data_IF_621571696396
#
_entry.id   IF_621571696396
#
_cell.length_a   1.000
_cell.length_b   1.000
_cell.length_c   1.000
_cell.angle_alpha   90.00
_cell.angle_beta   90.00
_cell.angle_gamma   90.00
#
_symmetry.space_group_name_H-M   'P 1'
#
loop_
_entity.id
_entity.type
_entity.pdbx_description
1 polymer ?
#
# COMPACT_ATOMS: atom_id res chain seq x y z
N UNK A 1 -41.62 -61.76 1.22
CA UNK A 1 -40.42 -61.16 2.09
C UNK A 1 -40.45 -59.68 0.83
N UNK A 2 -40.30 -58.71 1.62
CA UNK A 2 -40.62 -57.25 0.63
C UNK A 2 -40.93 -55.95 1.60
N UNK A 3 -39.72 -55.28 1.97
CA UNK A 3 -40.22 -54.23 2.62
C UNK A 3 -41.03 -53.45 2.46
N UNK A 4 -41.85 -52.51 2.75
CA UNK A 4 -42.34 -51.42 1.72
C UNK A 4 -41.63 -50.26 1.83
N UNK A 5 -41.39 -49.50 0.92
CA UNK A 5 -40.46 -48.31 0.46
C UNK A 5 -41.07 -47.18 1.64
N UNK A 6 -39.97 -46.94 2.42
CA UNK A 6 -39.78 -45.34 3.21
C UNK A 6 -40.21 -43.98 2.30
N UNK A 7 -41.44 -43.55 2.36
CA UNK A 7 -41.77 -42.62 1.81
C UNK A 7 -41.05 -41.37 3.03
N UNK A 8 -41.12 -40.38 2.42
CA UNK A 8 -40.24 -39.51 2.41
C UNK A 8 -40.38 -38.97 3.65
N UNK A 9 -38.84 -38.63 4.26
CA UNK A 9 -38.61 -37.32 4.80
C UNK A 9 -38.26 -36.14 4.24
N UNK A 10 -38.55 -35.85 3.05
CA UNK A 10 -38.35 -34.41 2.87
C UNK A 10 -39.01 -33.68 4.33
N UNK A 11 -37.99 -34.06 5.51
CA UNK A 11 -38.34 -32.47 6.75
C UNK A 11 -37.73 -31.20 6.06
N UNK A 12 -38.41 -30.55 6.58
CA UNK A 12 -38.04 -28.66 6.24
C UNK A 12 -37.10 -28.58 6.91
N UNK A 13 -36.11 -27.90 5.56
CA UNK A 13 -34.56 -27.52 6.04
C UNK A 13 -34.74 -26.11 7.02
N UNK A 14 -36.11 -25.75 6.92
CA UNK A 14 -36.39 -25.09 7.65
C UNK A 14 -37.01 -25.35 9.38
N UNK A 15 -36.95 -25.80 9.65
CA UNK A 15 -37.03 -26.57 10.76
C UNK A 15 -36.23 -26.30 12.02
N UNK A 16 -35.99 -24.49 12.14
CA UNK A 16 -35.63 -24.09 13.71
C UNK A 16 -37.03 -23.51 14.25
N UNK A 17 -36.91 -24.14 15.59
CA UNK A 17 -38.17 -23.32 16.35
C UNK A 17 -37.90 -21.61 16.13
N UNK A 18 -38.69 -21.02 16.60
CA UNK A 18 -38.93 -19.24 16.44
C UNK A 18 -38.01 -18.83 17.36
N UNK A 19 -37.60 -19.80 18.55
CA UNK A 19 -37.21 -19.02 19.18
C UNK A 19 -35.48 -19.43 19.11
N UNK A 20 -35.09 -20.34 18.27
CA UNK A 20 -33.51 -20.54 17.82
C UNK A 20 -33.05 -19.94 16.65
N UNK A 21 -32.48 -18.70 17.14
CA UNK A 21 -31.38 -17.90 16.16
C UNK A 21 -30.42 -18.25 15.69
N UNK A 22 -30.78 -18.62 14.20
CA UNK A 22 -30.33 -19.69 13.06
C UNK A 22 -29.87 -18.82 12.05
N UNK A 23 -29.05 -17.53 11.85
CA UNK A 23 -28.37 -17.14 11.08
C UNK A 23 -27.08 -17.27 11.15
N UNK A 24 -26.03 -18.01 9.63
CA UNK A 24 -24.88 -18.25 9.87
C UNK A 24 -23.74 -16.72 9.97
N UNK A 25 -23.58 -16.17 11.26
CA UNK A 25 -22.99 -14.78 11.14
C UNK A 25 -21.56 -15.14 10.65
N UNK A 26 -20.37 -14.66 9.57
CA UNK A 26 -19.22 -14.78 9.63
C UNK A 26 -18.81 -14.08 10.18
N UNK A 27 -17.44 -14.63 10.81
CA UNK A 27 -16.62 -14.05 12.43
C UNK A 27 -16.27 -13.32 11.43
N UNK A 28 -16.05 -11.91 11.93
CA UNK A 28 -15.55 -10.48 11.26
C UNK A 28 -15.89 -10.05 10.61
N UNK A 29 -17.00 -10.50 10.18
CA UNK A 29 -17.60 -10.37 8.86
C UNK A 29 -17.75 -8.61 8.55
N UNK A 30 -17.86 -8.43 7.38
CA UNK A 30 -18.43 -6.72 6.99
C UNK A 30 -19.23 -6.15 7.65
N UNK A 31 -20.55 -7.16 7.96
CA UNK A 31 -21.82 -6.02 9.13
C UNK A 31 -21.23 -6.10 10.40
N UNK A 32 -19.74 -6.03 10.68
CA UNK A 32 -19.13 -5.66 11.74
C UNK A 32 -18.31 -4.91 11.69
N UNK A 33 -18.31 -4.01 10.72
CA UNK A 33 -17.29 -2.82 10.34
C UNK A 33 -18.07 -1.56 12.15
N UNK A 34 -16.34 -1.28 11.81
CA UNK A 34 -16.47 -0.08 13.00
C UNK A 34 -16.89 -0.07 14.25
N UNK A 35 -16.75 -1.13 15.11
CA UNK A 35 -16.82 -1.85 16.31
C UNK A 35 -15.54 -2.41 16.97
N UNK A 36 -14.93 -2.37 18.08
CA UNK A 36 -13.64 -2.96 19.19
C UNK A 36 -14.33 -3.59 19.86
N UNK A 37 -13.94 -5.23 20.23
CA UNK A 37 -14.16 -5.94 21.18
C UNK A 37 -13.02 -5.70 22.08
N UNK A 38 -13.82 -5.29 23.37
CA UNK A 38 -13.04 -5.16 24.62
C UNK A 38 -13.38 -5.82 25.80
N UNK A 39 -12.35 -6.16 26.81
CA UNK A 39 -12.61 -7.26 27.46
C UNK A 39 -13.75 -7.00 28.85
N UNK A 40 -15.10 -6.23 28.19
CA UNK A 40 -15.89 -5.97 29.09
C UNK A 40 -16.88 -5.39 28.70
N UNK A 41 -16.97 -5.53 27.31
CA UNK A 41 -17.52 -4.06 26.09
C UNK A 41 -17.59 -4.51 25.03
N UNK A 42 -18.18 -3.57 24.09
CA UNK A 42 -18.07 -3.12 22.55
C UNK A 42 -18.03 -1.71 22.28
N UNK A 43 -16.61 -1.16 21.59
CA UNK A 43 -16.34 0.25 21.48
C UNK A 43 -17.46 0.65 19.93
N UNK A 44 -17.95 0.88 19.96
CA UNK A 44 -18.94 1.32 18.72
C UNK A 44 -18.61 2.31 18.15
N UNK A 45 -18.31 2.87 17.24
CA UNK A 45 -17.68 3.71 16.50
C UNK A 45 -18.07 4.20 14.81
N UNK A 46 -19.12 3.35 14.56
CA UNK A 46 -19.88 3.38 13.17
C UNK A 46 -20.78 4.72 13.45
N UNK A 47 -21.02 5.58 14.15
CA UNK A 47 -21.78 6.39 13.84
C UNK A 47 -21.09 7.83 14.15
N UNK A 48 -22.16 9.09 14.79
CA UNK A 48 -21.01 10.53 14.71
C UNK A 48 -19.75 10.49 15.93
N UNK A 49 -20.26 9.56 16.64
CA UNK A 49 -19.25 9.94 18.22
C UNK A 49 -18.86 8.26 18.39
N UNK A 50 -18.14 8.06 19.18
CA UNK A 50 -17.54 6.59 19.94
C UNK A 50 -19.13 6.29 21.10
N UNK A 51 -19.66 5.18 20.88
CA UNK A 51 -20.48 4.31 22.04
C UNK A 51 -20.05 3.50 22.66
N UNK A 52 -20.24 3.30 23.80
CA UNK A 52 -19.72 1.98 24.77
C UNK A 52 -21.63 1.19 24.93
N UNK A 53 -21.11 0.13 24.42
CA UNK A 53 -22.43 -1.05 24.44
C UNK A 53 -22.10 -2.38 24.89
N UNK A 54 -22.75 -2.74 26.00
CA UNK A 54 -22.80 -4.55 25.69
C UNK A 54 -22.67 -4.86 24.33
N UNK A 55 -22.14 -6.39 24.21
CA UNK A 55 -21.61 -7.41 23.16
C UNK A 55 -23.44 -7.91 23.01
N UNK A 56 -23.56 -7.39 21.73
CA UNK A 56 -24.91 -8.52 21.29
C UNK A 56 -24.62 -9.75 20.35
N UNK A 57 -25.63 -10.67 20.38
CA UNK A 57 -25.06 -11.90 20.09
C UNK A 57 -24.40 -11.94 18.27
N UNK A 58 -24.67 -10.65 17.45
CA UNK A 58 -23.85 -10.53 16.27
C UNK A 58 -22.76 -9.66 16.55
N UNK A 59 -21.95 -9.43 17.28
CA UNK A 59 -20.26 -9.39 17.40
C UNK A 59 -19.55 -10.34 17.55
N UNK A 60 -19.98 -11.14 16.75
CA UNK A 60 -18.79 -12.50 16.96
C UNK A 60 -17.31 -12.06 15.82
N UNK A 61 -16.61 -12.19 17.05
CA UNK A 61 -15.47 -11.55 16.83
C UNK A 61 -14.34 -12.66 17.01
N UNK A 62 -13.50 -12.86 16.18
CA UNK A 62 -12.06 -14.27 16.97
C UNK A 62 -11.27 -13.61 17.74
N UNK A 63 -11.35 -12.12 17.86
CA UNK A 63 -10.48 -11.16 18.29
C UNK A 63 -10.96 -10.31 19.14
N UNK A 64 -10.41 -10.13 20.76
CA UNK A 64 -10.62 -8.94 22.13
C UNK A 64 -9.58 -8.47 22.00
N UNK A 65 -9.45 -7.17 22.53
CA UNK A 65 -8.58 -6.25 22.63
C UNK A 65 -8.47 -6.41 24.39
N UNK A 66 -7.32 -6.28 24.82
CA UNK A 66 -6.96 -6.38 26.18
C UNK A 66 -7.16 -5.02 27.00
N UNK A 67 -8.40 -3.97 26.69
CA UNK A 67 -8.97 -2.94 27.26
C UNK A 67 -10.18 -3.00 28.48
N UNK A 68 -10.21 -2.72 29.16
CA UNK A 68 -11.55 -2.19 29.25
C UNK A 68 -12.37 -1.30 28.91
N UNK A 69 -13.93 -1.09 29.03
CA UNK A 69 -14.43 -0.11 28.55
C UNK A 69 -14.31 1.18 29.10
N UNK A 70 -14.11 1.26 30.65
CA UNK A 70 -13.41 2.36 31.29
C UNK A 70 -12.03 2.94 31.41
N UNK A 71 -10.94 1.94 30.90
CA UNK A 71 -9.62 2.08 30.34
C UNK A 71 -9.84 3.21 29.18
N UNK A 72 -10.43 2.78 28.23
CA UNK A 72 -10.72 3.52 26.69
C UNK A 72 -11.64 4.71 27.21
N UNK A 73 -12.18 4.77 27.51
CA UNK A 73 -13.48 5.87 27.79
C UNK A 73 -12.48 7.05 28.85
N UNK A 74 -11.81 6.81 29.54
CA UNK A 74 -11.32 7.69 30.88
C UNK A 74 -10.03 7.87 30.25
N UNK A 75 -9.39 7.21 29.00
CA UNK A 75 -8.37 7.82 28.06
C UNK A 75 -8.24 9.25 27.62
N UNK A 76 -7.14 9.44 28.03
CA UNK A 76 -6.74 11.35 27.46
C UNK A 76 -6.01 11.14 26.06
N UNK A 77 -5.50 12.36 25.93
CA UNK A 77 -4.66 12.37 24.43
C UNK A 77 -4.08 11.69 24.77
N UNK A 78 -3.20 10.53 23.66
CA UNK A 78 -1.60 9.65 23.68
C UNK A 78 -0.50 10.72 23.41
N UNK A 79 -0.20 11.50 24.28
CA UNK A 79 0.74 12.79 23.97
C UNK A 79 1.87 12.30 23.61
N UNK A 80 2.78 10.74 24.24
CA UNK A 80 4.08 10.80 24.21
C UNK A 80 3.82 9.74 22.80
N UNK A 81 3.20 9.42 22.34
CA UNK A 81 2.56 8.80 21.21
C UNK A 81 2.67 9.43 19.88
N UNK A 82 2.07 11.02 19.99
CA UNK A 82 1.61 11.85 19.17
C UNK A 82 3.22 12.52 19.12
N UNK A 83 4.04 12.81 20.55
CA UNK A 83 5.27 13.12 20.19
C UNK A 83 5.87 12.51 19.38
N UNK A 84 6.08 11.32 19.36
CA UNK A 84 6.87 10.15 18.82
C UNK A 84 6.26 9.99 17.04
N UNK A 85 5.46 10.78 16.88
CA UNK A 85 5.02 10.33 15.76
C UNK A 85 5.17 11.91 14.81
N UNK A 86 5.26 12.66 15.39
CA UNK A 86 5.51 13.76 15.18
C UNK A 86 7.59 13.94 14.61
N UNK A 87 8.22 13.00 15.95
CA UNK A 87 9.62 13.11 15.55
C UNK A 87 10.23 12.31 13.91
N UNK A 88 9.30 11.76 13.65
CA UNK A 88 9.11 11.02 11.76
C UNK A 88 8.88 11.79 11.14
N UNK A 89 8.23 13.15 11.40
CA UNK A 89 7.47 13.71 10.36
C UNK A 89 7.35 15.31 10.06
N UNK A 90 8.13 16.03 9.71
CA UNK A 90 8.26 17.05 9.63
C UNK A 90 7.41 18.45 9.21
N UNK A 91 6.97 17.69 8.34
CA UNK A 91 5.24 18.16 7.86
C UNK A 91 4.25 17.93 8.64
N UNK A 92 3.51 18.63 9.57
CA UNK A 92 2.36 18.09 9.87
C UNK A 92 1.16 17.63 9.09
N UNK A 93 0.89 18.29 8.28
CA UNK A 93 0.29 17.87 7.10
C UNK A 93 0.12 16.09 6.49
N UNK A 94 1.44 16.18 6.21
CA UNK A 94 1.51 14.63 5.92
C UNK A 94 2.10 13.55 6.95
N UNK A 95 1.58 14.25 8.54
CA UNK A 95 1.46 13.04 9.64
C UNK A 95 0.14 13.26 10.11
N UNK A 96 -0.82 14.19 9.73
CA UNK A 96 -1.96 14.04 9.66
C UNK A 96 -2.80 13.42 8.98
N UNK A 97 -2.24 13.38 7.56
CA UNK A 97 -2.92 12.17 6.70
C UNK A 97 -2.43 11.08 6.85
N UNK A 98 -1.04 10.61 7.70
CA UNK A 98 -0.51 9.42 7.91
C UNK A 98 -1.96 9.13 9.12
N UNK A 99 -2.15 9.88 10.06
CA UNK A 99 -3.20 9.44 11.03
C UNK A 99 -4.32 8.80 10.53
N UNK A 100 -4.81 9.79 9.35
CA UNK A 100 -6.20 9.10 8.59
C UNK A 100 -5.78 8.22 7.77
N UNK A 101 -4.83 7.93 7.36
CA UNK A 101 -4.73 6.46 6.88
C UNK A 101 -4.87 5.12 7.88
N UNK A 102 -3.84 5.71 9.08
CA UNK A 102 -3.68 4.12 10.14
C UNK A 102 -5.31 4.65 10.84
N UNK A 103 -6.09 5.23 11.08
CA UNK A 103 -7.81 5.20 11.47
C UNK A 103 -8.32 4.13 10.88
N UNK A 104 -8.02 3.59 9.67
CA UNK A 104 -8.31 2.50 8.24
C UNK A 104 -8.24 1.23 9.60
N UNK A 105 -7.07 1.21 10.38
CA UNK A 105 -6.97 0.05 11.16
C UNK A 105 -8.08 -0.65 11.83
N UNK A 106 -8.59 0.25 12.64
CA UNK A 106 -9.42 -0.49 14.05
C UNK A 106 -10.99 -0.08 13.14
N UNK A 107 -11.23 0.17 12.06
CA UNK A 107 -12.81 0.42 11.19
C UNK A 107 -12.81 -1.23 10.58
N UNK A 108 -11.32 -2.14 9.73
CA UNK A 108 -11.27 -3.02 9.65
C UNK A 108 -12.13 -2.76 7.70
N UNK A 109 -12.13 -1.43 7.63
CA UNK A 109 -13.13 -1.18 6.20
C UNK A 109 -11.68 -0.83 5.27
N UNK A 110 -11.86 -1.79 4.04
CA UNK A 110 -10.84 -1.61 2.71
C UNK A 110 -11.81 -1.14 1.73
N UNK A 111 -13.10 -1.10 1.94
CA UNK A 111 -13.71 -0.46 0.96
C UNK A 111 -12.97 0.96 0.17
N UNK A 112 -12.26 1.96 0.76
CA UNK A 112 -11.64 2.74 0.51
C UNK A 112 -10.78 2.83 -0.62
N UNK A 113 -10.02 1.74 -0.82
CA UNK A 113 -9.50 1.38 -1.68
C UNK A 113 -7.97 1.41 -1.31
N UNK A 114 -7.36 1.66 -0.13
CA UNK A 114 -5.86 1.82 0.52
C UNK A 114 -4.97 0.92 0.55
N UNK A 115 -3.75 1.02 0.34
CA UNK A 115 -2.77 0.12 1.16
C UNK A 115 -1.55 1.33 0.92
N UNK A 116 -1.28 0.82 2.18
CA UNK A 116 0.38 1.43 2.88
C UNK A 116 1.32 1.44 2.00
N UNK A 117 2.29 1.97 1.51
CA UNK A 117 3.96 2.04 1.20
C UNK A 117 4.94 2.90 2.08
N UNK A 118 5.19 2.68 3.46
CA UNK A 118 6.45 3.10 4.21
C UNK A 118 7.51 3.39 3.68
N UNK A 119 8.16 4.20 3.18
CA UNK A 119 9.82 4.42 2.59
C UNK A 119 10.20 5.33 3.15
N UNK A 120 11.84 4.68 3.22
CA UNK A 120 12.81 5.58 3.96
C UNK A 120 14.03 4.93 4.38
N UNK A 121 14.79 5.34 4.71
CA UNK A 121 16.11 4.62 5.13
C UNK A 121 16.14 3.67 6.45
N UNK A 122 17.61 3.27 7.14
CA UNK A 122 16.95 3.07 8.18
C UNK A 122 16.95 3.93 9.01
N UNK A 123 16.58 3.52 10.71
CA UNK A 123 16.52 4.45 11.92
C UNK A 123 15.58 5.59 11.39
N UNK A 124 14.61 5.41 10.26
CA UNK A 124 13.77 6.26 10.18
C UNK A 124 12.44 6.47 11.52
N UNK A 125 12.19 5.25 12.32
CA UNK A 125 10.96 5.09 12.96
C UNK A 125 10.05 3.81 12.10
N UNK A 126 10.16 3.88 11.32
CA UNK A 126 8.99 3.05 10.39
C UNK A 126 8.98 1.90 11.08
N UNK A 127 9.59 0.91 11.30
CA UNK A 127 9.45 -0.33 12.07
C UNK A 127 9.04 -0.02 13.65
N UNK A 128 9.32 1.01 14.03
CA UNK A 128 8.76 1.03 15.50
C UNK A 128 7.39 1.87 15.24
N UNK A 129 6.91 2.44 14.43
CA UNK A 129 5.55 2.76 14.41
C UNK A 129 4.97 1.79 13.99
N UNK A 130 5.49 0.51 13.08
CA UNK A 130 4.38 -0.54 13.14
C UNK A 130 4.64 -1.57 14.26
N UNK A 131 5.39 -1.74 15.64
CA UNK A 131 5.73 -2.18 16.07
C UNK A 131 4.53 -1.84 17.31
N UNK A 132 4.25 -0.26 17.40
CA UNK A 132 3.15 0.47 18.32
C UNK A 132 2.15 -0.05 17.49
N UNK A 133 1.96 0.14 16.59
CA UNK A 133 0.44 -0.02 16.11
C UNK A 133 0.42 -1.52 16.33
N UNK A 134 1.36 -2.57 15.99
CA UNK A 134 1.09 -4.09 16.50
C UNK A 134 0.65 -4.05 17.58
N UNK A 135 1.11 -3.63 18.94
CA UNK A 135 0.85 -3.81 20.14
C UNK A 135 -0.16 -3.03 20.68
N UNK A 136 -0.81 -1.91 19.99
CA UNK A 136 -2.36 -1.38 20.47
C UNK A 136 -3.18 -2.35 20.22
N UNK A 137 -2.82 -2.56 18.98
CA UNK A 137 -4.10 -3.81 18.26
C UNK A 137 -3.45 -5.21 18.78
N UNK A 138 -3.52 -5.80 19.60
CA UNK A 138 -2.32 -6.69 20.02
C UNK A 138 -3.72 -7.90 19.74
N UNK A 139 -2.91 -9.01 18.62
CA UNK A 139 -3.82 -10.21 18.50
C UNK A 139 -5.18 -9.98 17.36
N UNK A 140 -4.98 -8.44 17.13
CA UNK A 140 -5.61 -8.09 15.79
C UNK A 140 -4.68 -7.99 14.23
N UNK A 141 -3.55 -7.66 14.56
CA UNK A 141 -2.34 -7.45 13.54
C UNK A 141 -1.88 -9.08 13.21
N UNK A 142 -1.40 -8.68 12.02
CA UNK A 142 -0.41 -10.01 11.30
C UNK A 142 0.73 -9.78 10.72
N UNK A 143 1.91 -10.51 10.79
CA UNK A 143 3.09 -9.93 9.71
C UNK A 143 3.29 -11.13 8.49
N UNK A 144 3.22 -10.29 7.79
CA UNK A 144 3.29 -11.58 6.26
C UNK A 144 4.89 -11.24 5.96
N UNK A 145 5.21 -12.72 5.17
CA UNK A 145 6.52 -12.54 4.37
C UNK A 145 6.06 -11.64 3.16
N UNK A 146 7.38 -11.23 2.61
CA UNK A 146 7.55 -9.77 1.43
C UNK A 146 6.96 -11.39 0.42
N UNK A 147 7.48 -12.20 0.13
CA UNK A 147 7.71 -13.25 -0.85
C UNK A 147 5.66 -13.77 -1.46
N UNK A 148 5.05 -12.91 -0.28
CA UNK A 148 3.65 -13.06 -0.44
C UNK A 148 3.07 -11.57 -1.57
N UNK A 149 3.76 -10.53 -1.26
CA UNK A 149 3.51 -9.51 -2.46
C UNK A 149 4.00 -8.97 -3.21
N UNK A 150 5.10 -9.98 -3.63
CA UNK A 150 6.38 -9.90 -4.49
C UNK A 150 6.22 -11.03 -5.03
N UNK A 151 6.44 -10.92 -6.98
CA UNK A 151 6.96 -11.46 -7.42
C UNK A 151 8.37 -12.16 -7.80
N UNK A 152 8.17 -13.33 -7.37
CA UNK A 152 9.20 -14.14 -7.34
C UNK A 152 8.96 -15.12 -8.66
N UNK A 153 9.83 -14.41 -9.55
CA UNK A 153 10.13 -14.94 -11.02
C UNK A 153 8.73 -15.62 -11.76
N UNK A 154 7.56 -15.07 -11.83
CA UNK A 154 6.57 -15.80 -12.65
C UNK A 154 5.46 -17.09 -12.26
N UNK A 155 6.05 -17.35 -10.78
CA UNK A 155 5.15 -18.56 -10.40
C UNK A 155 3.53 -17.66 -10.12
N UNK A 156 2.99 -18.48 -10.92
CA UNK A 156 1.21 -18.37 -10.59
C UNK A 156 1.29 -19.23 -9.63
N UNK A 157 0.86 -18.82 -8.35
CA UNK A 157 0.45 -20.19 -6.95
C UNK A 157 -0.39 -20.78 -7.73
N UNK A 158 -0.39 -22.23 -7.78
CA UNK A 158 -1.02 -22.92 -8.42
C UNK A 158 -2.24 -23.18 -7.56
N UNK A 159 -3.82 -23.27 -7.86
CA UNK A 159 -4.69 -23.12 -7.35
C UNK A 159 -4.79 -24.30 -6.27
N UNK A 160 -4.10 -25.38 -6.26
CA UNK A 160 -4.02 -26.46 -5.61
C UNK A 160 -3.07 -26.31 -4.40
N UNK A 161 -2.04 -25.02 -4.71
CA UNK A 161 -1.38 -25.00 -3.34
C UNK A 161 -1.70 -24.69 -2.01
N UNK A 162 -1.42 -25.07 -0.98
CA UNK A 162 -1.85 -24.15 0.19
C UNK A 162 -1.31 -22.71 0.29
N UNK A 163 -1.80 -21.80 0.69
CA UNK A 163 -2.10 -20.43 1.01
C UNK A 163 -1.38 -19.79 2.32
N UNK A 164 -0.58 -20.63 3.35
CA UNK A 164 -0.81 -20.31 4.39
C UNK A 164 -0.60 -18.88 5.04
N UNK A 165 0.41 -17.76 4.32
CA UNK A 165 -0.01 -16.76 4.56
C UNK A 165 -1.26 -15.84 4.13
N UNK A 166 -1.42 -16.13 3.05
CA UNK A 166 -2.82 -15.76 2.86
C UNK A 166 -4.66 -15.96 3.82
N UNK A 167 -3.79 -17.33 4.13
CA UNK A 167 -4.93 -17.43 5.49
C UNK A 167 -4.62 -16.88 6.49
N UNK A 168 -3.76 -16.26 7.22
CA UNK A 168 -3.31 -15.53 8.07
C UNK A 168 -4.17 -13.92 8.16
N UNK A 169 -4.46 -13.82 7.03
CA UNK A 169 -5.08 -12.22 6.82
C UNK A 169 -6.44 -12.19 6.97
N UNK A 170 -7.40 -13.88 7.58
CA UNK A 170 -8.11 -13.28 8.01
C UNK A 170 -9.16 -12.76 8.94
N UNK A 171 -9.72 -12.10 9.29
CA UNK A 171 -10.29 -11.10 10.11
C UNK A 171 -8.98 -10.34 11.38
N UNK A 172 -8.14 -10.63 10.29
CA UNK A 172 -7.03 -9.44 10.85
C UNK A 172 -7.38 -7.80 10.80
N UNK A 173 -7.29 -6.72 11.47
CA UNK A 173 -7.53 -5.43 10.85
C UNK A 173 -6.21 -4.68 10.71
N UNK A 174 -5.11 -4.93 10.49
CA UNK A 174 -3.87 -4.81 9.56
C UNK A 174 -2.83 -6.20 9.33
N UNK A 175 -2.03 -5.83 8.34
CA UNK A 175 -1.31 -6.85 7.40
C UNK A 175 0.27 -6.02 7.57
N UNK A 176 1.45 -6.68 8.16
CA UNK A 176 2.49 -5.70 8.14
C UNK A 176 3.55 -6.59 6.93
N UNK A 177 3.83 -6.07 5.97
CA UNK A 177 5.02 -6.34 5.20
C UNK A 177 6.28 -5.60 5.34
N UNK A 178 7.45 -6.39 6.15
CA UNK A 178 8.72 -6.02 6.61
C UNK A 178 9.78 -6.61 5.74
N UNK A 179 10.92 -5.72 5.18
CA UNK A 179 12.13 -6.35 4.25
C UNK A 179 11.33 -6.74 3.24
N UNK A 180 11.19 -5.98 2.25
CA UNK A 180 11.14 -6.28 0.93
C UNK A 180 12.26 -6.05 -0.10
N UNK A 181 13.24 -7.49 -0.47
CA UNK A 181 14.04 -7.70 -1.16
C UNK A 181 14.29 -6.27 -1.91
N UNK A 182 15.71 -6.09 -2.29
CA UNK A 182 16.07 -4.84 -3.19
C UNK A 182 15.81 -5.87 -4.57
N UNK A 183 15.02 -4.88 -5.29
CA UNK A 183 14.56 -5.29 -6.07
C UNK A 183 13.28 -6.27 -6.78
N UNK A 184 12.64 -6.16 -5.62
CA UNK A 184 11.30 -7.00 -5.77
C UNK A 184 10.32 -6.23 -6.30
N UNK A 185 9.87 -6.66 -7.01
CA UNK A 185 8.46 -6.57 -7.47
C UNK A 185 6.79 -6.46 -7.51
N UNK A 186 5.93 -5.64 -7.28
CA UNK A 186 5.05 -6.11 -6.73
C UNK A 186 3.70 -7.06 -7.26
N UNK A 187 3.32 -7.44 -7.08
CA UNK A 187 2.43 -8.43 -7.85
C UNK A 187 0.91 -6.91 -7.50
N UNK A 188 0.41 -6.64 -8.91
CA UNK A 188 -0.12 -5.47 -8.45
C UNK A 188 -1.71 -6.70 -8.92
N UNK A 189 -2.27 -7.01 -9.42
CA UNK A 189 -3.04 -8.07 -9.63
C UNK A 189 -3.63 -8.26 -7.68
N UNK A 190 -2.68 -9.17 -6.96
CA UNK A 190 -2.67 -9.48 -5.48
C UNK A 190 -2.94 -8.10 -4.80
N UNK A 191 -2.19 -6.83 -4.89
CA UNK A 191 -2.40 -6.02 -4.25
C UNK A 191 -4.00 -5.29 -4.34
N UNK A 192 -4.50 -5.26 -5.59
CA UNK A 192 -5.65 -5.02 -5.85
C UNK A 192 -7.24 -5.97 -5.33
N UNK A 193 -6.33 -7.67 -5.23
CA UNK A 193 -7.40 -8.01 -4.53
C UNK A 193 -7.48 -7.90 -2.74
N UNK A 194 -6.53 -7.45 -2.37
CA UNK A 194 -6.12 -7.01 -0.68
C UNK A 194 -6.90 -5.58 -0.88
N UNK A 195 -6.01 -5.20 -1.47
CA UNK A 195 -7.19 -3.38 -0.97
C UNK A 195 -8.48 -3.35 -1.83
N UNK A 196 -9.02 -4.25 -2.53
CA UNK A 196 -10.10 -3.86 -3.23
C UNK A 196 -11.71 -4.32 -2.47
N UNK A 197 -11.54 -5.06 -1.71
CA UNK A 197 -12.43 -5.69 -0.90
C UNK A 197 -13.14 -6.84 -1.71
N UNK A 198 -12.15 -7.23 -2.49
CA UNK A 198 -12.90 -8.46 -3.51
C UNK A 198 -12.40 -10.06 -2.38
N UNK A 199 -13.09 -11.27 -2.50
CA UNK A 199 -13.09 -12.02 -2.04
C UNK A 199 -11.74 -12.93 -2.28
N UNK A 200 -10.67 -13.10 -0.90
CA UNK A 200 -9.85 -13.80 -1.01
C UNK A 200 -10.03 -15.41 -0.95
N UNK A 201 -9.26 -16.26 -1.66
CA UNK A 201 -9.59 -17.94 -1.57
C UNK A 201 -8.00 -18.28 -0.66
N UNK A 202 -8.21 -18.51 0.02
CA UNK A 202 -6.85 -19.15 1.09
C UNK A 202 -7.00 -20.84 1.25
N UNK A 203 -6.34 -21.32 1.14
CA UNK A 203 -6.30 -23.42 1.36
C UNK A 203 -5.24 -22.97 2.88
N UNK A 204 -5.36 -22.95 4.16
CA UNK A 204 -4.38 -23.01 5.12
C UNK A 204 -3.81 -25.19 5.20
N UNK A 205 -2.79 -25.40 5.53
CA UNK A 205 -2.48 -26.53 4.99
C UNK A 205 -3.29 -27.74 5.86
N UNK A 206 -3.58 -28.58 5.37
CA UNK A 206 -4.09 -29.69 5.79
C UNK A 206 -5.83 -29.37 5.78
N UNK A 207 -6.49 -28.29 5.48
CA UNK A 207 -7.60 -27.64 5.03
C UNK A 207 -8.25 -27.70 3.79
N UNK A 208 -9.28 -28.04 3.53
CA UNK A 208 -10.14 -26.98 2.40
C UNK A 208 -9.70 -25.75 2.04
N UNK A 209 -9.69 -25.63 0.93
CA UNK A 209 -9.71 -24.21 0.33
C UNK A 209 -10.93 -23.64 0.79
N UNK A 210 -10.74 -22.10 1.43
CA UNK A 210 -11.87 -21.33 1.68
C UNK A 210 -11.97 -19.71 1.25
N UNK A 211 -13.32 -19.38 1.08
CA UNK A 211 -12.99 -17.94 1.01
C UNK A 211 -13.38 -17.19 2.07
N UNK A 212 -12.71 -15.58 1.94
CA UNK A 212 -13.29 -14.68 2.57
C UNK A 212 -13.01 -13.38 2.27
N UNK A 213 -13.38 -12.35 3.07
CA UNK A 213 -13.73 -11.36 2.55
C UNK A 213 -12.09 -10.28 3.41
N UNK A 214 -11.33 -9.90 3.00
CA UNK A 214 -10.02 -9.16 3.07
C UNK A 214 -10.86 -7.81 4.11
N UNK A 215 -10.25 -8.10 5.36
CA UNK A 215 -10.72 -6.80 7.08
C UNK A 215 -9.24 -6.23 6.69
N UNK A 216 -8.31 -6.84 6.70
CA UNK A 216 -6.94 -6.17 7.05
C UNK A 216 -6.63 -4.57 6.26
N UNK A 217 -6.09 -3.34 6.91
CA UNK A 217 -5.29 -3.29 6.07
C UNK A 217 -3.67 -3.54 5.49
N UNK A 218 -3.20 -3.49 4.50
CA UNK A 218 -1.69 -3.88 3.88
C UNK A 218 -0.96 -2.68 3.99
N UNK A 219 -0.05 -2.71 4.95
CA UNK A 219 1.10 -1.50 4.60
C UNK A 219 2.71 -2.78 4.75
N UNK A 220 3.39 -2.03 3.12
CA UNK A 220 5.00 -2.45 2.99
C UNK A 220 5.88 -1.11 3.89
N UNK A 221 6.25 -1.21 4.47
CA UNK A 221 7.34 -0.78 5.57
C UNK A 221 8.90 -1.44 4.78
N UNK A 222 9.71 -0.38 3.95
CA UNK A 222 10.80 -0.81 3.49
C UNK A 222 11.42 0.29 3.42
N UNK A 223 13.07 0.05 3.13
CA UNK A 223 14.17 0.64 2.70
C UNK A 223 13.82 1.29 0.70
N UNK A 224 13.33 -0.03 0.26
CA UNK A 224 13.51 0.28 -1.07
C UNK A 224 12.07 0.09 -1.35
N UNK A 225 11.46 0.82 -2.33
CA UNK A 225 10.15 1.09 -3.16
C UNK A 225 10.15 0.07 -3.75
N UNK A 226 9.43 -1.25 -3.78
CA UNK A 226 8.81 -2.66 -4.26
C UNK A 226 8.91 -1.86 -5.90
N UNK A 227 9.13 -1.99 -7.01
CA UNK A 227 8.32 -2.43 -8.48
C UNK A 227 7.50 -1.93 -8.67
N UNK A 228 6.66 -1.86 -9.45
CA UNK A 228 5.45 -2.20 -10.05
C UNK A 228 5.32 -1.61 -11.63
N UNK A 229 4.25 -2.19 -12.50
CA UNK A 229 3.73 -1.23 -13.68
C UNK A 229 3.84 0.41 -13.74
N UNK A 230 4.53 0.78 -14.08
CA UNK A 230 3.94 2.23 -13.94
C UNK A 230 2.66 2.94 -14.70
N UNK A 231 2.08 1.94 -15.85
CA UNK A 231 0.65 2.15 -16.24
C UNK A 231 -0.26 1.41 -15.66
N UNK A 232 0.09 0.79 -14.91
CA UNK A 232 -1.22 0.41 -13.99
C UNK A 232 -1.80 1.38 -12.58
N UNK A 233 -2.45 2.41 -13.61
CA UNK A 233 -3.17 3.20 -12.48
C UNK A 233 -4.20 3.04 -11.44
N UNK A 234 -4.84 1.18 -11.75
CA UNK A 234 -5.64 0.90 -11.42
C UNK A 234 -4.74 0.35 -9.61
N UNK A 235 -3.85 0.01 -9.40
CA UNK A 235 -2.89 -0.60 -8.78
C UNK A 235 -2.25 0.79 -7.91
N UNK A 236 -1.87 2.10 -8.52
CA UNK A 236 -1.19 3.08 -8.30
C UNK A 236 -2.29 3.70 -7.27
N UNK A 237 -3.37 3.72 -8.08
CA UNK A 237 -4.45 4.64 -7.06
C UNK A 237 -4.62 4.24 -6.00
N UNK A 238 -4.62 3.24 -5.60
CA UNK A 238 -4.56 2.78 -4.25
C UNK A 238 -4.02 2.50 -3.61
N UNK A 239 -2.40 2.95 -3.75
CA UNK A 239 -1.07 3.18 -2.80
C UNK A 239 -1.32 4.36 -1.67
N UNK A 240 -1.44 4.26 -1.08
CA UNK A 240 -0.89 5.36 0.35
C UNK A 240 0.55 5.56 0.31
N UNK A 241 1.38 6.35 -0.11
CA UNK A 241 2.55 6.41 0.00
C UNK A 241 3.62 7.54 0.80
N UNK A 242 3.93 6.79 2.44
CA UNK A 242 4.76 8.21 3.11
C UNK A 242 6.12 7.54 3.04
N UNK A 243 7.01 8.65 3.09
CA UNK A 243 8.07 9.07 3.01
C UNK A 243 8.68 9.51 4.36
N UNK A 244 8.86 8.20 5.40
CA UNK A 244 9.85 8.83 6.48
C UNK A 244 11.49 9.21 6.43
N UNK A 245 11.40 10.77 6.20
CA UNK A 245 12.33 11.04 5.89
C UNK A 245 13.42 11.29 7.21
N UNK A 246 13.21 11.53 8.41
CA UNK A 246 13.93 11.86 9.42
C UNK A 246 14.42 10.79 9.63
N UNK A 247 16.32 10.51 10.05
CA UNK A 247 16.80 9.36 10.32
C UNK A 247 17.46 9.75 11.78
N UNK A 248 17.04 8.98 12.83
CA UNK A 248 17.35 9.13 14.20
C UNK A 248 18.70 8.66 14.32
N UNK A 249 19.71 9.27 15.46
CA UNK A 249 21.06 8.79 15.92
C UNK A 249 21.19 7.76 16.20
N UNK A 250 21.97 6.78 15.66
CA UNK A 250 22.49 5.81 16.64
C UNK A 250 23.12 5.63 17.34
N UNK A 251 23.71 5.41 19.18
CA UNK A 251 24.23 5.13 19.61
C UNK A 251 24.55 5.91 20.57
N UNK A 252 23.79 6.60 21.59
CA UNK A 252 23.98 6.84 22.87
C UNK A 252 24.07 5.39 23.75
N UNK A 253 25.09 5.23 24.39
CA UNK A 253 25.36 4.36 25.79
C UNK A 253 23.81 4.85 26.22
N UNK A 254 22.72 3.09 26.81
CA UNK A 254 21.27 3.31 27.62
C UNK A 254 20.19 3.88 26.38
N UNK A 255 20.33 3.70 24.86
CA UNK A 255 19.32 4.04 24.00
C UNK A 255 18.36 2.55 24.18
N UNK A 256 17.11 3.19 24.76
CA UNK A 256 15.91 2.59 24.64
C UNK A 256 15.84 1.83 23.55
N UNK A 257 15.65 0.37 23.52
CA UNK A 257 15.04 -0.23 22.32
C UNK A 257 13.79 -0.04 21.94
N UNK A 258 13.06 -0.41 20.37
CA UNK A 258 12.12 -0.62 20.29
C UNK A 258 10.72 -0.99 20.92
N UNK A 259 11.26 -1.93 21.96
CA UNK A 259 10.46 -3.06 23.03
C UNK A 259 10.44 -2.17 23.82
N UNK A 260 11.33 -1.30 24.47
CA UNK A 260 11.01 -0.47 25.87
C UNK A 260 10.45 0.83 25.55
N UNK A 261 10.41 0.79 23.97
CA UNK A 261 9.99 2.64 24.11
C UNK A 261 8.07 1.89 23.72
N UNK A 262 8.04 0.89 23.29
CA UNK A 262 6.60 0.23 22.82
C UNK A 262 5.79 0.24 24.01
N UNK A 263 6.92 -0.50 25.28
CA UNK A 263 6.74 -0.73 26.71
C UNK A 263 6.02 0.47 27.52
N UNK A 264 6.93 1.52 27.18
CA UNK A 264 6.27 2.81 28.07
C UNK A 264 5.37 3.71 27.24
N UNK A 265 5.00 3.34 26.71
CA UNK A 265 3.72 3.87 25.42
C UNK A 265 2.49 3.29 25.91
N UNK A 266 2.86 1.87 26.36
CA UNK A 266 1.92 0.87 27.02
C UNK A 266 0.89 1.83 27.92
N UNK A 267 0.46 2.60 29.09
CA UNK A 267 -0.21 3.49 29.61
C UNK A 267 -1.11 4.60 28.72
N UNK A 268 -0.72 4.62 27.59
CA UNK A 268 -1.58 5.02 26.63
C UNK A 268 -2.03 4.55 25.13
N UNK A 269 -2.02 3.07 25.34
CA UNK A 269 -2.66 2.72 24.41
C UNK A 269 -4.28 2.26 24.19
N UNK A 270 -4.76 2.82 25.30
CA UNK A 270 -6.55 2.61 25.16
C UNK A 270 -6.58 4.16 24.61
N UNK A 271 -5.64 5.20 24.56
CA UNK A 271 -5.66 6.92 24.36
C UNK A 271 -5.62 6.69 22.83
N UNK A 272 -4.49 5.80 22.38
CA UNK A 272 -4.32 5.36 20.95
C UNK A 272 -5.34 5.26 19.91
N UNK A 273 -5.86 3.86 20.72
CA UNK A 273 -7.28 3.42 19.77
C UNK A 273 -8.48 4.50 19.99
N UNK A 274 -8.92 5.46 20.54
CA UNK A 274 -9.60 6.04 21.10
C UNK A 274 -9.33 7.91 20.02
N UNK A 275 -8.01 7.62 20.18
CA UNK A 275 -7.68 8.80 18.59
C UNK A 275 -7.76 8.41 17.23
N UNK A 276 -7.51 7.32 16.62
CA UNK A 276 -7.56 6.72 15.53
C UNK A 276 -8.99 5.99 15.25
N UNK A 277 -10.09 6.17 15.96
CA UNK A 277 -11.30 5.77 16.19
C UNK A 277 -11.91 7.12 16.08
N UNK A 278 -11.43 7.99 16.57
CA UNK A 278 -12.10 9.49 16.29
C UNK A 278 -11.89 10.22 15.00
N UNK A 279 -10.43 9.93 14.61
CA UNK A 279 -10.16 10.26 13.36
C UNK A 279 -10.63 9.29 11.95
N UNK A 280 -11.11 8.51 12.46
CA UNK A 280 -11.80 6.92 11.08
C UNK A 280 -13.35 8.14 11.29
N UNK A 281 -14.19 8.67 12.37
CA UNK A 281 -15.33 9.15 12.20
C UNK A 281 -15.16 10.09 11.69
N UNK A 282 -14.03 11.03 11.85
CA UNK A 282 -13.91 12.51 10.81
C UNK A 282 -14.05 11.93 9.16
N UNK A 283 -12.72 10.68 8.70
CA UNK A 283 -12.44 10.32 8.02
C UNK A 283 -13.81 9.76 7.09
N UNK A 284 -14.40 8.84 7.87
CA UNK A 284 -15.71 8.40 7.15
C UNK A 284 -16.89 9.61 6.52
N UNK A 285 -17.40 10.16 7.50
CA UNK A 285 -18.52 11.45 7.45
C UNK A 285 -17.95 12.49 6.63
N UNK A 286 -16.94 13.54 7.42
CA UNK A 286 -16.64 14.88 6.97
C UNK A 286 -15.93 14.73 5.38
N UNK A 287 -15.06 13.76 5.36
CA UNK A 287 -14.39 13.54 4.21
C UNK A 287 -14.50 12.32 3.33
N UNK A 288 -15.32 11.25 3.69
CA UNK A 288 -16.36 10.57 3.10
C UNK A 288 -15.38 9.46 2.23
N UNK A 289 -14.29 8.61 3.07
CA UNK A 289 -12.85 8.01 3.16
C UNK A 289 -11.96 8.38 1.99
N UNK A 290 -11.91 10.03 1.76
CA UNK A 290 -11.08 10.13 1.27
C UNK A 290 -9.60 10.96 2.05
N UNK A 291 -8.73 10.23 2.04
CA UNK A 291 -7.85 10.97 2.89
C UNK A 291 -6.95 11.72 2.44
N UNK A 292 -6.44 13.01 3.47
CA UNK A 292 -5.76 14.74 2.76
C UNK A 292 -4.80 14.05 2.70
N UNK A 293 -4.61 13.86 1.43
CA UNK A 293 -2.76 13.88 1.56
C UNK A 293 -2.02 14.71 1.45
N UNK A 294 -1.33 15.33 1.95
CA UNK A 294 -0.61 16.55 2.21
C UNK A 294 0.00 16.52 0.45
N UNK A 295 0.74 17.61 -0.08
CA UNK A 295 1.59 18.08 -1.14
C UNK A 295 3.07 17.06 -1.28
N UNK A 296 3.47 16.83 0.06
CA UNK A 296 4.69 16.46 -0.06
C UNK A 296 4.53 14.88 -0.36
N UNK A 297 3.78 13.94 0.42
CA UNK A 297 3.18 12.71 0.07
C UNK A 297 2.72 12.85 -1.42
N UNK A 298 2.09 13.56 -2.16
CA UNK A 298 1.41 13.49 -3.33
C UNK A 298 2.61 13.59 -4.55
N UNK A 299 3.54 14.73 -4.48
CA UNK A 299 5.06 14.59 -5.25
C UNK A 299 5.85 13.53 -4.69
N UNK A 300 5.87 12.77 -3.54
CA UNK A 300 6.50 11.99 -3.34
C UNK A 300 5.75 10.44 -4.22
N UNK A 301 4.90 10.23 -4.15
CA UNK A 301 4.01 9.14 -4.67
C UNK A 301 4.26 9.71 -5.70
N UNK A 302 4.01 10.38 -6.68
CA UNK A 302 4.07 10.85 -8.39
C UNK A 302 5.98 10.31 -8.69
N UNK A 303 6.69 11.35 -8.12
CA UNK A 303 7.71 10.75 -8.26
C UNK A 303 8.53 9.25 -8.48
N UNK A 304 7.82 8.58 -7.20
CA UNK A 304 7.89 7.18 -7.19
C UNK A 304 7.49 6.39 -8.35
N UNK A 305 6.06 7.13 -9.25
CA UNK A 305 5.79 6.29 -9.95
C UNK A 305 6.91 6.84 -11.34
N UNK A 306 7.09 8.17 -12.01
CA UNK A 306 7.97 8.57 -12.71
C UNK A 306 9.50 7.97 -12.63
N UNK A 307 9.68 7.48 -11.40
CA UNK A 307 10.83 6.19 -11.41
C UNK A 307 10.68 4.99 -11.71
N UNK A 308 8.99 4.46 -12.23
CA UNK A 308 8.73 3.27 -12.74
C UNK A 308 9.18 3.03 -13.82
N UNK A 309 9.14 4.32 -14.43
CA UNK A 309 8.85 4.25 -15.92
C UNK A 309 10.29 3.73 -16.76
N UNK A 310 10.11 3.01 -17.76
CA UNK A 310 10.86 2.38 -18.31
C UNK A 310 11.68 3.30 -19.44
N UNK A 311 12.97 2.66 -20.27
CA UNK A 311 13.31 3.78 -21.07
C UNK A 311 12.65 3.56 -22.29
N UNK A 312 11.56 3.18 -22.60
CA UNK A 312 10.39 2.63 -23.56
C UNK A 312 9.35 4.18 -23.32
N UNK A 313 8.95 4.25 -21.93
CA UNK A 313 8.59 5.36 -21.95
C UNK A 313 9.10 6.76 -21.81
N UNK A 314 10.20 6.85 -21.56
CA UNK A 314 10.93 8.23 -21.48
C UNK A 314 11.17 8.43 -23.34
N UNK A 315 11.29 7.74 -23.81
CA UNK A 315 11.41 7.59 -25.34
C UNK A 315 9.66 7.94 -25.67
N UNK A 316 9.05 7.05 -25.73
CA UNK A 316 8.15 7.92 -26.28
C UNK A 316 7.51 9.17 -25.80
N UNK A 317 7.35 9.37 -24.25
CA UNK A 317 7.16 10.86 -23.99
C UNK A 317 7.77 12.01 -24.96
N UNK A 318 9.37 11.86 -24.92
CA UNK A 318 10.16 12.37 -25.58
C UNK A 318 9.96 12.97 -27.42
N UNK A 319 9.69 11.51 -27.60
CA UNK A 319 9.75 11.48 -29.58
C UNK A 319 8.34 11.40 -30.05
N UNK A 320 7.64 10.91 -29.31
CA UNK A 320 6.15 10.88 -30.05
C UNK A 320 5.19 11.84 -29.69
N UNK A 321 4.17 12.37 -30.45
CA UNK A 321 2.61 12.98 -30.15
C UNK A 321 1.78 11.65 -30.51
N UNK A 322 0.56 11.78 -29.80
CA UNK A 322 -0.53 11.14 -30.37
C UNK A 322 -2.08 12.14 -30.26
N UNK A 323 -3.26 10.90 -30.34
CA UNK A 323 -4.55 12.06 -30.95
C UNK A 323 -4.31 12.61 -31.90
N UNK A 324 -3.14 12.49 -32.97
CA UNK A 324 -3.60 13.46 -34.35
C UNK A 324 -4.43 12.32 -35.10
N UNK A 325 -5.69 13.02 -35.23
CA UNK A 325 -6.66 12.59 -36.09
C UNK A 325 -6.40 12.48 -37.79
N UNK A 326 -6.20 14.09 -38.21
CA UNK A 326 -5.90 14.03 -39.44
C UNK A 326 -4.94 15.47 -39.81
N UNK A 327 -4.01 15.13 -40.44
CA UNK A 327 -3.06 16.23 -41.14
C UNK A 327 -4.38 17.04 -41.97
N UNK A 328 -4.05 18.61 -41.55
CA UNK A 328 -4.85 19.33 -41.97
C UNK A 328 -4.48 19.89 -43.26
N UNK A 329 -3.03 19.50 -43.95
CA UNK A 329 -2.84 20.06 -45.15
C UNK A 329 -2.63 18.88 -45.99
N UNK A 330 -2.96 17.72 -45.88
CA UNK A 330 -3.24 16.84 -46.39
C UNK A 330 -4.02 16.26 -46.40
N UNK A 331 -5.27 16.32 -44.99
CA UNK A 331 -6.42 15.70 -44.89
C UNK A 331 -6.80 14.06 -44.54
N UNK A 332 -4.92 13.41 -44.47
CA UNK A 332 -4.87 12.00 -44.81
C UNK A 332 -4.90 11.92 -42.90
N UNK A 333 -4.89 11.00 -42.33
CA UNK A 333 -4.90 10.24 -41.07
C UNK A 333 -3.17 10.24 -40.80
N UNK A 334 -2.86 11.12 -40.02
CA UNK A 334 -1.19 10.86 -39.42
C UNK A 334 -0.65 9.55 -39.02
N UNK A 335 0.48 9.06 -39.25
CA UNK A 335 0.73 8.35 -39.16
C UNK A 335 2.44 8.06 -39.34
N UNK A 336 2.95 7.46 -38.66
CA UNK A 336 4.51 6.94 -38.84
C UNK A 336 5.26 5.13 -39.06
N UNK A 337 5.89 5.10 -39.54
CA UNK A 337 6.24 4.08 -40.20
C UNK A 337 7.00 3.19 -38.79
N UNK A 338 6.57 1.88 -38.66
CA UNK A 338 6.91 1.31 -37.69
C UNK A 338 8.80 1.86 -37.63
N UNK A 339 9.33 1.02 -39.19
CA UNK A 339 10.77 1.45 -39.15
C UNK A 339 11.31 3.20 -38.45
N UNK A 340 10.64 4.06 -39.20
CA UNK A 340 11.00 5.58 -38.66
C UNK A 340 10.92 5.95 -37.00
N UNK A 341 9.96 5.23 -36.75
CA UNK A 341 9.71 5.02 -35.22
C UNK A 341 11.01 4.16 -34.50
N UNK A 342 11.34 3.10 -34.89
CA UNK A 342 11.86 2.35 -34.31
C UNK A 342 14.44 3.24 -34.43
N UNK A 343 14.00 3.69 -35.91
CA UNK A 343 15.55 4.63 -36.15
C UNK A 343 15.39 5.75 -34.86
N UNK A 344 14.34 6.01 -34.83
CA UNK A 344 14.19 7.54 -33.88
C UNK A 344 14.48 6.91 -32.53
N UNK A 345 14.28 5.81 -31.99
CA UNK A 345 14.25 5.15 -30.19
C UNK A 345 16.13 4.98 -30.52
N UNK A 346 16.74 4.78 -31.99
CA UNK A 346 18.08 4.03 -31.66
C UNK A 346 18.73 5.21 -31.87
N UNK A 347 18.48 6.49 -32.35
CA UNK A 347 18.73 8.03 -32.47
C UNK A 347 18.87 8.33 -31.43
N UNK A 348 17.54 8.41 -30.58
CA UNK A 348 17.66 9.09 -29.41
C UNK A 348 18.53 8.45 -28.08
N UNK A 349 18.66 7.40 -27.90
CA UNK A 349 19.38 6.49 -27.38
C UNK A 349 20.83 6.41 -27.60
N UNK A 350 21.46 7.12 -29.06
CA UNK A 350 22.74 7.07 -29.45
C UNK A 350 23.09 5.61 -29.69
N UNK A 351 22.40 4.68 -30.28
CA UNK A 351 22.17 3.60 -30.60
C UNK A 351 22.37 3.25 -31.81
N UNK A 352 23.32 2.02 -32.48
CA UNK A 352 22.94 0.99 -33.28
C UNK A 352 22.15 -0.26 -33.24
N UNK A 353 21.63 -0.62 -34.61
CA UNK A 353 21.08 -1.91 -34.65
C UNK A 353 21.90 -3.12 -34.08
N UNK A 354 23.06 -2.98 -34.46
CA UNK A 354 24.32 -3.88 -32.89
C UNK A 354 24.98 -3.51 -31.89
N UNK A 355 24.61 -2.45 -31.35
CA UNK A 355 24.23 -2.50 -29.80
C UNK A 355 23.66 -3.64 -29.48
N UNK A 356 24.29 -3.80 -28.31
CA UNK A 356 24.04 -4.53 -27.30
C UNK A 356 22.80 -4.46 -26.70
N UNK A 357 23.16 -3.12 -25.74
CA UNK A 357 21.79 -2.96 -25.47
C UNK A 357 20.58 -2.56 -25.95
N UNK A 358 20.43 -2.05 -27.59
CA UNK A 358 19.52 -1.95 -27.78
C UNK A 358 18.04 -2.94 -28.57
N UNK A 359 17.39 -2.97 -28.19
CA UNK A 359 16.04 -3.47 -27.97
C UNK A 359 15.68 -4.09 -29.28
N UNK A 360 15.15 -5.44 -30.14
CA UNK A 360 15.26 -5.17 -31.60
C UNK A 360 13.80 -4.54 -32.06
N UNK A 361 13.25 -3.69 -32.79
CA UNK A 361 12.13 -3.48 -33.52
C UNK A 361 10.86 -3.83 -33.07
N UNK A 362 11.56 -5.33 -33.02
CA UNK A 362 9.66 -6.25 -32.66
C UNK A 362 9.08 -5.69 -31.30
N UNK A 363 10.51 -6.20 -30.69
CA UNK A 363 10.39 -6.09 -28.64
C UNK A 363 10.24 -4.05 -28.71
N UNK A 364 10.66 -3.20 -29.70
CA UNK A 364 10.20 -1.74 -28.83
C UNK A 364 8.59 -1.70 -29.67
N UNK A 365 8.22 -2.14 -30.72
CA UNK A 365 7.14 -2.14 -31.21
C UNK A 365 5.96 -2.90 -29.95
N UNK A 366 6.24 -3.85 -29.95
CA UNK A 366 5.84 -4.72 -28.72
C UNK A 366 5.02 -4.20 -27.61
N UNK A 367 6.51 -3.55 -26.67
CA UNK A 367 6.20 -2.85 -25.41
C UNK A 367 5.35 -2.03 -25.90
N UNK A 368 5.74 -0.91 -26.54
CA UNK A 368 4.93 0.46 -26.85
C UNK A 368 3.59 0.43 -26.76
N UNK A 369 3.26 -0.64 -27.81
CA UNK A 369 1.85 -0.87 -27.73
C UNK A 369 1.33 -1.42 -26.61
N UNK A 370 2.02 -2.21 -25.81
CA UNK A 370 1.69 -2.99 -24.44
C UNK A 370 1.47 -2.37 -23.49
N UNK A 371 2.13 -0.90 -22.91
CA UNK A 371 2.29 -0.08 -22.44
C UNK A 371 1.69 1.06 -22.78
N UNK A 372 1.72 2.01 -24.28
CA UNK A 372 0.54 3.15 -24.78
C UNK A 372 -0.54 2.46 -25.68
N UNK A 373 -1.64 1.99 -24.68
CA UNK A 373 -2.99 1.69 -25.43
C UNK A 373 -3.69 2.18 -26.40
N UNK A 374 -3.23 3.83 -26.37
CA UNK A 374 -3.73 4.36 -27.33
C UNK A 374 -3.35 4.20 -28.98
N UNK A 375 -1.89 3.54 -28.98
CA UNK A 375 -1.13 3.07 -30.20
C UNK A 375 -1.71 2.03 -30.93
N UNK A 376 -2.31 2.52 -32.16
CA UNK A 376 -2.85 2.09 -33.43
C UNK A 376 -2.09 1.40 -34.49
N UNK A 377 -1.50 -0.16 -34.21
CA UNK A 377 -0.70 -0.41 -35.21
C UNK A 377 -1.68 -1.42 -36.34
N UNK A 378 -1.53 -0.71 -37.56
CA UNK A 378 -2.06 -1.03 -39.05
C UNK A 378 -1.15 -1.33 -40.09
N UNK A 379 -1.06 -1.84 -41.53
CA UNK A 379 -0.46 -2.23 -42.19
C UNK A 379 -0.61 -1.61 -43.51
N UNK A 380 0.19 -0.50 -44.22
CA UNK A 380 0.18 -0.14 -45.26
C UNK A 380 0.77 0.08 -46.52
N UNK A 381 0.09 0.28 -47.79
CA UNK A 381 0.96 -0.48 -48.67
C UNK A 381 2.29 1.16 -48.95
N UNK A 382 3.81 0.82 -49.16
CA UNK A 382 4.20 2.01 -49.73
C UNK A 382 5.10 0.99 -51.27
N UNK A 383 5.14 2.03 -52.36
CA UNK A 383 5.37 0.83 -53.52
C UNK A 383 4.77 -0.39 -53.40
N UNK A 384 4.11 -0.57 -53.37
CA UNK A 384 3.17 -2.42 -53.45
C UNK A 384 3.83 -2.77 -52.64
N UNK A 385 4.73 -2.53 -51.69
CA UNK A 385 5.14 -3.56 -50.73
C UNK A 385 4.83 -3.28 -49.36
N UNK A 386 4.07 -4.38 -48.28
CA UNK A 386 3.32 -3.89 -47.10
C UNK A 386 4.15 -3.56 -46.23
N UNK A 387 3.81 -2.19 -45.17
CA UNK A 387 4.44 -2.23 -44.12
C UNK A 387 3.76 -1.82 -42.92
N UNK A 388 4.55 -1.93 -41.39
CA UNK A 388 3.44 -1.77 -40.11
C UNK A 388 3.80 -0.24 -39.90
N UNK A 389 2.54 0.64 -39.68
CA UNK A 389 2.31 1.63 -39.59
C UNK A 389 1.84 1.67 -38.40
N UNK A 390 1.99 2.95 -37.18
CA UNK A 390 1.42 3.63 -35.85
C UNK A 390 0.50 4.69 -36.64
N UNK A 391 -0.76 4.46 -36.31
CA UNK A 391 -1.64 5.50 -36.62
C UNK A 391 -2.14 6.53 -35.66
N UNK A 392 -2.32 7.47 -36.22
CA UNK A 392 -2.64 8.68 -34.96
C UNK A 392 -1.32 9.40 -34.16
N UNK A 393 -0.09 9.27 -34.90
CA UNK A 393 0.55 10.08 -34.16
C UNK A 393 1.71 10.13 -35.29
N UNK A 394 2.61 11.23 -34.25
CA UNK A 394 3.63 12.01 -35.41
C UNK A 394 5.12 11.80 -34.50
N UNK A 395 5.72 12.01 -34.89
CA UNK A 395 7.51 11.88 -34.58
C UNK A 395 7.86 13.84 -33.82
N UNK A 396 7.56 13.67 -33.13
CA UNK A 396 8.40 15.40 -32.78
C UNK A 396 9.55 15.79 -33.31
N UNK A 397 10.17 16.52 -33.50
CA UNK A 397 10.76 17.73 -34.35
C UNK A 397 12.28 17.46 -33.45
N UNK A 398 13.04 16.96 -34.14
CA UNK A 398 14.96 16.51 -33.84
C UNK A 398 14.99 17.38 -32.82
N UNK A 399 14.64 18.69 -33.85
CA UNK A 399 15.79 20.14 -33.24
C UNK A 399 15.34 20.28 -31.52
N UNK A 400 14.16 19.65 -31.34
CA UNK A 400 13.38 20.08 -30.10
C UNK A 400 13.99 18.48 -28.71
N UNK A 401 14.56 17.82 -29.39
CA UNK A 401 14.66 16.60 -28.42
C UNK A 401 16.30 16.58 -28.37
N UNK A 402 16.84 16.02 -26.68
CA UNK A 402 18.12 15.72 -26.48
C UNK A 402 18.30 14.62 -26.42
N UNK A 403 18.87 14.06 -27.15
CA UNK A 403 19.07 12.31 -27.15
C UNK A 403 19.77 12.37 -25.49
N UNK A 404 19.58 10.66 -25.08
CA UNK A 404 19.69 10.32 -23.89
C UNK A 404 20.56 9.03 -24.01
N UNK A 405 21.23 8.46 -22.97
CA UNK A 405 21.43 7.46 -22.91
C UNK A 405 21.26 6.03 -22.15
N UNK A 406 20.52 5.16 -22.62
CA UNK A 406 19.88 4.15 -21.50
C UNK A 406 20.38 3.81 -20.46
N UNK A 407 19.21 4.15 -19.45
CA UNK A 407 19.55 3.06 -18.16
C UNK A 407 20.32 2.35 -17.94
N UNK A 408 21.21 2.11 -17.02
CA UNK A 408 21.80 0.91 -16.35
C UNK A 408 20.81 0.11 -15.91
N UNK A 409 20.76 -1.16 -16.59
CA UNK A 409 19.84 -2.30 -15.97
C UNK A 409 19.40 -2.65 -14.94
N UNK A 410 20.52 -2.02 -13.66
CA UNK A 410 20.63 -3.26 -12.79
C UNK A 410 20.54 -1.69 -11.17
N UNK A 411 20.05 -0.59 -11.73
CA UNK A 411 20.03 0.67 -10.64
C UNK A 411 18.44 1.01 -10.31
N UNK A 412 17.75 -0.05 -9.71
CA UNK A 412 16.51 1.04 -9.57
C UNK A 412 17.22 1.95 -8.53
N UNK A 413 16.36 3.39 -9.08
CA UNK A 413 16.84 4.36 -8.55
C UNK A 413 16.64 4.15 -6.88
N UNK A 414 17.42 4.54 -5.97
CA UNK A 414 17.13 4.92 -4.53
C UNK A 414 16.15 6.53 -5.09
N UNK A 415 14.88 6.52 -4.71
CA UNK A 415 14.41 7.97 -4.65
C UNK A 415 15.41 9.09 -4.82
N UNK A 416 15.80 9.52 -5.91
CA UNK A 416 17.39 11.02 -5.37
C UNK A 416 16.43 11.84 -4.64
N UNK A 417 17.27 11.84 -3.54
CA UNK A 417 16.65 12.53 -1.81
C UNK A 417 16.60 13.80 -1.96
N UNK A 418 17.39 14.44 -3.03
CA UNK A 418 17.71 15.77 -3.67
C UNK A 418 16.77 16.96 -4.49
N UNK A 419 15.76 16.95 -4.17
CA UNK A 419 14.73 18.14 -4.30
C UNK A 419 13.61 18.36 -3.76
N UNK A 420 13.73 18.35 -2.34
CA UNK A 420 13.18 18.35 -1.16
C UNK A 420 13.82 18.85 0.26
N UNK A 421 13.77 20.46 0.06
CA UNK A 421 14.92 21.14 0.84
C UNK A 421 15.23 20.59 2.62
N UNK A 422 16.52 19.59 2.53
CA UNK A 422 16.59 19.88 4.06
C UNK A 422 16.42 20.76 5.27
N UNK A 423 15.27 20.13 5.77
CA UNK A 423 14.71 20.95 7.21
C UNK A 423 15.77 20.13 7.71
N UNK A 424 16.30 21.01 8.99
CA UNK A 424 16.66 20.80 10.41
C UNK A 424 15.60 19.75 11.19
N UNK A 425 16.65 18.89 11.53
CA UNK A 425 15.84 18.42 12.78
C UNK A 425 14.93 19.03 13.53
N UNK A 426 13.63 18.53 14.06
CA UNK A 426 12.96 19.24 15.28
C UNK A 426 13.94 19.31 16.36
N UNK A 427 13.39 20.33 17.06
CA UNK A 427 14.89 20.73 18.45
C UNK A 427 13.90 19.55 19.65
N UNK A 428 13.34 19.25 19.18
CA UNK A 428 12.90 18.28 20.36
C UNK A 428 12.26 17.16 19.83
N UNK A 429 13.63 16.58 20.03
CA UNK A 429 13.96 14.73 19.38
C UNK A 429 13.91 13.84 20.38
N UNK A 430 12.68 13.76 20.66
CA UNK A 430 12.20 12.32 21.91
C UNK A 430 13.36 11.55 22.26
N UNK A 431 14.46 10.79 21.64
CA UNK A 431 15.39 10.59 21.72
C UNK A 431 16.82 11.10 22.12
N UNK A 432 16.76 12.41 22.58
CA UNK A 432 17.47 13.89 23.28
C UNK A 432 16.93 13.71 24.38
N UNK A 433 17.43 12.90 25.25
CA UNK A 433 17.06 12.94 26.97
C UNK A 433 17.39 14.61 27.48
N UNK A 434 16.86 15.58 27.75
CA UNK A 434 16.82 16.58 28.66
C UNK A 434 17.26 16.03 29.84
N UNK A 435 18.33 16.63 30.84
CA UNK A 435 19.00 17.55 31.65
C UNK A 435 20.16 17.73 31.34
N UNK A 436 20.90 18.95 31.21
CA UNK A 436 21.74 19.86 31.35
C UNK A 436 21.17 20.77 32.53
N UNK A 437 21.05 20.38 33.79
CA UNK A 437 21.55 21.48 34.57
C UNK A 437 21.55 20.73 36.20
N UNK A 438 22.50 21.22 37.09
CA UNK A 438 22.73 21.41 38.71
C UNK A 438 23.08 20.28 39.18
N UNK A 439 24.13 20.07 39.17
CA UNK A 439 24.95 20.01 40.89
C UNK A 439 26.37 20.14 40.42
N UNK A 440 26.69 21.61 40.26
CA UNK A 440 28.35 22.60 40.70
C UNK A 440 27.97 21.80 42.29
N UNK A 441 28.68 21.50 43.03
CA UNK A 441 29.36 21.63 44.84
C UNK A 441 29.79 20.50 44.79
N UNK A 442 31.57 20.21 44.74
CA UNK A 442 32.31 19.96 46.18
C UNK A 442 31.98 18.39 46.25
N UNK A 443 33.68 17.59 46.68
CA UNK A 443 34.48 18.14 46.46
C UNK A 443 35.34 16.70 46.12
N UNK A 444 36.90 16.82 45.46
CA UNK A 444 38.14 15.84 45.60
C UNK A 444 37.93 15.30 46.93
N UNK A 445 38.40 14.12 46.94
CA UNK A 445 38.81 13.27 48.26
C UNK A 445 39.35 11.53 48.40
N UNK A 446 40.22 10.92 47.78
CA UNK A 446 40.23 9.80 47.63
C UNK A 446 39.34 8.60 47.09
#
# INVERSE_FOLDING_TARGET
GGRPFRQGITQDINGTKPDVWCESLPFDGPQIRETLTLLDGVMDFSGSKIEYRKSLPEDYRREMLPYTVDEVRGAKSPENFLNFMKGNFANEETLNSLFYYLSLIPSRNTGYKYGGIFLGEHDTGKSTTLNVIEAVFSGCCTRLKSDVLVSSGGRKMSGNEATPEIAKLEGRCAAFVQETARNAALQTSFWKELTGGDTLTARSLYAQPHDFLPTAQIIIASNYAPSFDAHDDAAFSRMAVYHFKIQHAKGQKDAKTSNDFVSDLRPEFPAVIKFLCEKYIDLHINLKGNIPFSQECIAYKDLYREEQKTDLDRFFEANIKVDLEFDPTTGEPYFERTADVYQRYLDFYQLTEDSKEAMSRAKVIKYLRRDHRELVLKQKRFGGNPEQVFLNIQLKKWDSITPQKPKATDQQPRPQQNQLIPTEPPEDNPFDSYDDNDYSDQPDIF
#
